data_IF_082087055005
#
_entry.id   IF_082087055005
#
_cell.length_a   1.000
_cell.length_b   1.000
_cell.length_c   1.000
_cell.angle_alpha   90.00
_cell.angle_beta   90.00
_cell.angle_gamma   90.00
#
_symmetry.space_group_name_H-M   'P 1'
#
loop_
_entity.id
_entity.type
_entity.pdbx_description
1 polymer ?
#
# COMPACT_ATOMS: atom_id res chain seq x y z
N UNK A 1 11.24 -7.45 -8.04
CA UNK A 1 12.14 -6.23 -8.53
C UNK A 1 12.52 -6.13 -6.77
N UNK A 2 14.11 -5.80 -7.02
CA UNK A 2 14.40 -5.05 -5.54
C UNK A 2 14.36 -4.04 -5.65
N UNK A 3 14.07 -3.48 -4.38
CA UNK A 3 13.81 -2.13 -4.05
C UNK A 3 15.21 -1.30 -4.62
N UNK A 4 16.30 -1.88 -4.58
CA UNK A 4 18.04 -1.00 -4.71
C UNK A 4 17.56 -0.81 -6.48
N UNK A 5 16.73 -1.31 -7.40
CA UNK A 5 16.75 -1.29 -8.81
C UNK A 5 15.23 -0.54 -9.20
N UNK A 6 14.78 -0.66 -8.46
CA UNK A 6 12.59 -0.15 -8.26
C UNK A 6 12.92 1.41 -7.88
N UNK A 7 12.82 1.90 -8.77
CA UNK A 7 12.39 3.85 -8.39
C UNK A 7 10.94 3.91 -8.21
N UNK A 8 10.33 5.04 -7.21
CA UNK A 8 8.94 5.15 -7.08
C UNK A 8 8.08 6.12 -8.06
N UNK A 9 8.46 6.05 -9.17
CA UNK A 9 8.44 6.61 -10.69
C UNK A 9 8.13 5.27 -11.13
N UNK A 10 8.69 4.05 -11.34
CA UNK A 10 8.38 2.85 -11.57
C UNK A 10 7.30 2.65 -11.13
N UNK A 11 6.91 2.20 -10.02
CA UNK A 11 6.13 1.53 -8.96
C UNK A 11 4.70 2.37 -8.90
N UNK A 12 5.02 3.59 -8.96
CA UNK A 12 3.93 4.74 -9.54
C UNK A 12 3.37 4.08 -11.03
N UNK A 13 3.79 4.25 -11.91
CA UNK A 13 3.82 3.86 -13.20
C UNK A 13 2.72 2.52 -13.27
N UNK A 14 3.49 1.50 -12.42
CA UNK A 14 3.35 -0.02 -12.56
C UNK A 14 1.58 -0.12 -12.02
N UNK A 15 1.53 0.93 -10.86
CA UNK A 15 0.47 0.99 -10.12
C UNK A 15 -0.76 1.75 -11.32
N UNK A 16 -0.49 2.65 -12.00
CA UNK A 16 -1.23 3.29 -12.63
C UNK A 16 -1.76 2.62 -13.74
N UNK A 17 -1.05 1.23 -14.31
CA UNK A 17 -0.98 0.31 -15.57
C UNK A 17 -2.03 -0.99 -14.53
N UNK A 18 -2.04 -1.27 -13.53
CA UNK A 18 -2.70 -1.87 -12.78
C UNK A 18 -4.13 -1.55 -12.54
N UNK A 19 -4.41 -0.44 -12.11
CA UNK A 19 -5.86 0.37 -12.70
C UNK A 19 -6.24 0.51 -13.63
N UNK A 20 -5.50 0.65 -14.63
CA UNK A 20 -6.32 1.04 -16.32
C UNK A 20 -6.30 -0.28 -16.54
N UNK A 21 -6.01 -1.25 -16.33
CA UNK A 21 -6.09 -2.82 -17.29
C UNK A 21 -7.36 -3.25 -16.82
N UNK A 22 -7.82 -2.45 -15.25
CA UNK A 22 -9.18 -3.15 -14.80
C UNK A 22 -9.86 -2.25 -15.29
N UNK A 23 -10.06 -1.11 -16.10
CA UNK A 23 -10.92 0.28 -16.01
C UNK A 23 -11.41 0.67 -14.54
N UNK A 24 -10.55 0.71 -13.88
CA UNK A 24 -10.56 1.27 -12.16
C UNK A 24 -10.78 2.50 -12.18
N UNK A 25 -9.88 3.35 -13.12
CA UNK A 25 -9.78 4.86 -13.35
C UNK A 25 -11.10 5.55 -12.63
N UNK A 26 -12.23 5.43 -13.48
CA UNK A 26 -13.34 5.89 -12.98
C UNK A 26 -14.01 5.99 -11.25
N UNK A 27 -13.22 4.97 -10.74
CA UNK A 27 -13.74 4.66 -9.09
C UNK A 27 -12.56 5.75 -8.41
N UNK A 28 -11.50 5.79 -8.76
CA UNK A 28 -9.94 6.49 -8.29
C UNK A 28 -10.35 7.37 -8.22
N UNK A 29 -11.47 8.52 -7.66
CA UNK A 29 -11.09 9.79 -7.35
C UNK A 29 -9.95 10.35 -5.40
N UNK A 30 -9.64 11.30 -5.43
CA UNK A 30 -9.31 11.48 -4.17
C UNK A 30 -10.25 11.12 -2.93
N UNK A 31 -11.36 11.39 -2.98
CA UNK A 31 -12.05 10.91 -1.68
C UNK A 31 -12.36 9.49 -1.65
N UNK A 32 -12.51 8.59 -2.64
CA UNK A 32 -12.54 7.65 -2.38
C UNK A 32 -10.91 6.76 -2.25
N UNK A 33 -10.01 7.18 -2.55
CA UNK A 33 -8.84 6.71 -2.09
C UNK A 33 -8.27 7.00 -0.78
N UNK A 34 -8.62 8.24 -0.86
CA UNK A 34 -7.98 8.62 0.81
C UNK A 34 -8.77 7.91 1.68
N UNK A 35 -10.17 6.87 1.65
CA UNK A 35 -10.82 6.26 2.54
C UNK A 35 -10.67 4.66 1.32
N UNK A 36 -9.88 4.54 0.74
CA UNK A 36 -9.65 3.09 0.49
C UNK A 36 -7.84 3.10 1.68
N UNK A 37 -7.09 4.18 1.71
CA UNK A 37 -5.57 4.31 2.31
C UNK A 37 -6.45 4.30 4.06
N UNK A 38 -7.58 4.53 4.71
CA UNK A 38 -7.56 4.05 5.87
C UNK A 38 -8.11 2.96 6.15
N UNK A 39 -8.88 2.61 5.26
CA UNK A 39 -9.29 1.04 5.26
C UNK A 39 -8.46 -0.17 5.57
N UNK A 40 -7.41 0.11 4.47
CA UNK A 40 -5.56 -1.05 4.23
C UNK A 40 -5.15 -0.63 5.65
N UNK A 41 -4.89 0.74 5.75
CA UNK A 41 -4.19 0.89 7.17
C UNK A 41 -4.99 -0.23 8.70
N UNK A 42 -6.25 0.12 8.39
CA UNK A 42 -7.05 -0.98 9.29
C UNK A 42 -6.76 -2.40 9.32
N UNK A 43 -7.05 -2.88 8.36
CA UNK A 43 -6.57 -4.15 7.66
C UNK A 43 -5.43 -4.33 8.29
N UNK A 44 -4.13 -3.95 7.96
CA UNK A 44 -3.01 -3.88 8.71
C UNK A 44 -2.93 -4.10 9.95
N UNK A 45 -3.24 -2.96 10.45
CA UNK A 45 -3.51 -3.26 12.27
C UNK A 45 -4.38 -4.51 12.73
N UNK A 46 -5.65 -4.72 12.16
CA UNK A 46 -6.08 -6.29 12.73
C UNK A 46 -4.89 -6.86 12.87
N UNK A 47 -4.26 -7.35 11.92
CA UNK A 47 -3.01 -8.30 12.01
C UNK A 47 -2.00 -8.40 13.18
N UNK A 48 -2.22 -7.13 14.12
CA UNK A 48 -1.60 -6.46 15.52
C UNK A 48 -2.44 -6.38 16.60
N UNK A 49 -3.28 -6.10 16.60
CA UNK A 49 -4.74 -5.43 17.48
C UNK A 49 -4.70 -5.93 18.82
N UNK A 50 -4.81 -7.18 19.03
CA UNK A 50 -4.92 -8.32 20.11
C UNK A 50 -3.48 -8.99 20.43
N UNK A 51 -2.30 -8.37 20.23
CA UNK A 51 -1.31 -8.71 20.40
C UNK A 51 -0.60 -8.06 21.06
N UNK A 52 0.10 -8.92 22.23
CA UNK A 52 1.80 -7.73 22.79
C UNK A 52 2.99 -7.89 21.83
N UNK A 53 3.42 -6.63 22.41
CA UNK A 53 4.88 -6.48 21.25
C UNK A 53 5.61 -7.82 21.27
N UNK A 54 5.64 -8.44 22.14
CA UNK A 54 6.31 -9.71 21.96
C UNK A 54 5.86 -10.94 21.41
N UNK A 55 4.51 -11.22 21.41
CA UNK A 55 3.75 -11.97 20.53
C UNK A 55 3.57 -11.41 19.24
N UNK A 56 3.37 -10.67 18.86
CA UNK A 56 3.59 -9.65 17.57
C UNK A 56 4.91 -10.51 16.44
N UNK A 57 6.15 -9.49 17.66
CA UNK A 57 7.19 -9.92 17.37
C UNK A 57 6.92 -11.92 16.74
N UNK A 58 7.07 -12.79 18.03
CA UNK A 58 6.90 -14.22 17.58
C UNK A 58 6.09 -14.98 16.67
N UNK A 59 4.34 -13.70 16.21
CA UNK A 59 3.97 -14.20 14.73
C UNK A 59 4.40 -13.85 13.74
N UNK A 60 5.23 -13.23 13.38
CA UNK A 60 5.84 -12.98 12.57
C UNK A 60 7.19 -13.96 11.51
N UNK A 61 7.30 -14.50 12.91
CA UNK A 61 7.93 -16.05 12.41
C UNK A 61 7.51 -16.63 11.82
N UNK A 62 6.17 -17.02 11.39
CA UNK A 62 5.33 -17.31 10.94
C UNK A 62 5.21 -16.75 9.20
N UNK A 63 5.68 -17.68 8.49
CA UNK A 63 5.77 -17.15 6.80
C UNK A 63 4.66 -16.61 6.10
N UNK A 64 3.55 -17.34 7.01
CA UNK A 64 1.97 -17.16 6.14
C UNK A 64 1.70 -15.81 6.60
N UNK A 65 1.26 -15.65 8.09
CA UNK A 65 1.40 -14.80 9.13
C UNK A 65 2.11 -13.21 8.38
N UNK A 66 3.21 -13.62 8.11
CA UNK A 66 4.31 -12.54 7.80
C UNK A 66 4.00 -12.05 6.00
N UNK A 67 3.79 -12.98 5.43
CA UNK A 67 2.75 -12.67 3.77
C UNK A 67 1.16 -11.90 4.18
N UNK A 68 1.00 -12.26 4.67
CA UNK A 68 -0.26 -11.54 4.71
C UNK A 68 -0.11 -10.26 5.13
N UNK A 69 0.59 -10.14 6.23
CA UNK A 69 0.99 -8.68 6.86
C UNK A 69 1.91 -7.87 5.78
N UNK A 70 2.54 -8.33 4.71
CA UNK A 70 3.10 -7.53 3.78
C UNK A 70 2.30 -7.40 2.68
N UNK A 71 0.80 -7.91 2.46
CA UNK A 71 -0.59 -8.19 1.38
C UNK A 71 -0.95 -6.70 1.84
N UNK A 72 -1.47 -6.52 3.02
CA UNK A 72 -2.11 -4.99 3.76
C UNK A 72 -1.00 -4.43 3.81
N UNK A 73 0.09 -4.18 3.73
CA UNK A 73 0.80 -3.40 3.69
C UNK A 73 1.07 -2.51 2.32
N UNK A 74 1.39 -3.73 1.28
CA UNK A 74 1.12 -3.52 -0.02
C UNK A 74 0.35 -2.76 -0.41
N UNK A 75 -0.99 -2.81 0.18
CA UNK A 75 -2.47 -2.50 -0.51
C UNK A 75 -2.67 -0.81 0.28
N UNK A 76 -1.91 -1.22 1.35
CA UNK A 76 -1.75 0.60 1.98
C UNK A 76 -1.01 1.70 0.85
N UNK A 77 0.24 1.03 0.43
CA UNK A 77 1.18 1.44 -0.85
C UNK A 77 0.63 2.09 -2.00
N UNK A 78 -0.19 0.82 -2.54
CA UNK A 78 -0.40 0.88 -3.54
C UNK A 78 -2.15 2.13 -3.16
N UNK A 79 -2.55 2.19 -2.63
CA UNK A 79 -3.80 3.43 -2.68
C UNK A 79 -2.75 4.46 -2.54
N UNK A 80 -2.26 5.00 -1.62
CA UNK A 80 -1.02 6.31 -1.58
C UNK A 80 -0.85 6.32 -2.97
N UNK A 81 0.25 5.84 -3.76
CA UNK A 81 0.46 6.02 -4.74
C UNK A 81 -0.50 6.05 -5.65
N UNK A 82 -1.56 5.32 -6.08
CA UNK A 82 -2.36 5.68 -7.14
C UNK A 82 -3.19 7.11 -6.43
N UNK A 83 -3.38 7.34 -5.22
CA UNK A 83 -3.69 9.02 -4.70
C UNK A 83 -2.64 9.65 -5.15
N UNK A 84 -2.01 9.65 -5.05
CA UNK A 84 -0.29 10.14 -5.71
C UNK A 84 -0.57 10.63 -7.27
N UNK A 85 -0.98 9.52 -8.06
CA UNK A 85 -1.32 9.79 -9.51
C UNK A 85 -2.70 10.52 -9.88
N UNK A 86 -3.14 10.38 -9.37
CA UNK A 86 -4.41 11.03 -9.36
C UNK A 86 -4.19 12.56 -9.22
N UNK A 87 -3.81 13.10 -7.81
CA UNK A 87 -3.58 14.11 -8.12
C UNK A 87 -2.25 14.95 -8.23
N UNK A 88 -1.62 13.84 -9.65
CA UNK A 88 -0.37 14.81 -10.16
C UNK A 88 0.77 14.94 -9.06
N UNK A 89 1.07 14.41 -8.13
CA UNK A 89 1.90 14.64 -6.83
C UNK A 89 3.23 13.80 -7.18
N UNK A 90 4.16 14.32 -7.14
CA UNK A 90 5.53 13.82 -7.27
C UNK A 90 5.86 13.11 -6.07
N UNK A 91 6.14 12.12 -5.46
CA UNK A 91 6.47 11.41 -4.11
C UNK A 91 7.35 12.02 -3.79
N UNK A 92 8.80 11.38 -4.31
CA UNK A 92 9.85 11.62 -3.87
C UNK A 92 10.16 13.46 -3.15
N UNK A 93 9.71 14.32 -4.11
CA UNK A 93 9.49 15.58 -3.70
C UNK A 93 8.85 16.09 -2.69
N UNK A 94 8.02 15.89 -2.03
CA UNK A 94 7.03 15.57 -0.60
C UNK A 94 7.44 14.85 -0.08
N UNK A 95 8.13 13.48 0.13
CA UNK A 95 8.71 12.93 1.35
C UNK A 95 9.75 13.18 1.49
N UNK A 96 10.83 14.14 0.88
CA UNK A 96 12.13 14.93 0.62
C UNK A 96 12.14 16.18 1.30
#
# INVERSE_FOLDING_TARGET
MPDEDTTLADLRQRVAEFVAARDWRQFHVPKNLSMSIAIEAAELMEHFQWLTHEQAAAALQDEAKRAAVADELADVLIYGLSLANVLGVDVSTVVL
#
